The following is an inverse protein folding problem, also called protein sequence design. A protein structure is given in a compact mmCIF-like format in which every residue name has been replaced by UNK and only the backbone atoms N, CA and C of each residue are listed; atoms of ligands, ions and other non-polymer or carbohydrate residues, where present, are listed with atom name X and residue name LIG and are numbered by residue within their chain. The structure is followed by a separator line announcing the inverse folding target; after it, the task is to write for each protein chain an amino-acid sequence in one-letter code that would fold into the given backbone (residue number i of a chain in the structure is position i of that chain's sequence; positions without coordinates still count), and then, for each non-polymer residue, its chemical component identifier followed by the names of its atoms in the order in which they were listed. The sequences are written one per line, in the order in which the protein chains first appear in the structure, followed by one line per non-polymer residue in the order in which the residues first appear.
data_IF_996938375047
#
_entry.id   IF_996938375047
#
_cell.length_a   1.000
_cell.length_b   1.000
_cell.length_c   1.000
_cell.angle_alpha   90.00
_cell.angle_beta   90.00
_cell.angle_gamma   90.00
#
_symmetry.space_group_name_H-M   'P 1'
#
loop_
_entity.id
_entity.type
_entity.pdbx_description
1 polymer ?
#
# COMPACT_ATOMS: atom_id res chain seq x y z
N UNK A 1 0.19 -3.89 -11.66
CA UNK A 1 -0.91 -3.17 -12.20
C UNK A 1 -1.20 -3.56 -13.27
N UNK A 2 -0.71 -4.04 -14.27
CA UNK A 2 -0.52 -4.23 -15.81
C UNK A 2 -1.70 -5.56 -15.75
N UNK A 3 -1.45 -6.70 -14.63
CA UNK A 3 -2.38 -7.54 -15.20
C UNK A 3 -3.65 -7.65 -14.05
N UNK A 4 -3.87 -6.29 -13.29
CA UNK A 4 -5.04 -6.04 -13.02
C UNK A 4 -6.11 -5.40 -13.52
N UNK A 5 -5.35 -4.46 -14.89
CA UNK A 5 -5.92 -3.29 -15.93
C UNK A 5 -6.17 -2.07 -15.53
N UNK A 6 -5.12 -1.97 -14.63
CA UNK A 6 -4.78 -0.78 -13.79
C UNK A 6 -4.87 -0.19 -12.44
N UNK A 7 -5.30 0.84 -12.12
CA UNK A 7 -5.67 1.37 -10.84
C UNK A 7 -6.26 2.95 -10.77
N UNK A 8 -7.19 2.95 -10.57
CA UNK A 8 -7.58 4.25 -10.24
C UNK A 8 -6.91 5.19 -9.40
N UNK A 9 -6.28 6.14 -9.31
CA UNK A 9 -5.70 7.45 -8.34
C UNK A 9 -5.83 8.80 -8.66
N UNK A 10 -6.35 9.38 -7.47
CA UNK A 10 -6.45 10.78 -7.98
C UNK A 10 -4.99 11.15 -7.53
N UNK A 11 -4.30 12.35 -8.65
CA UNK A 11 -3.22 12.49 -8.22
C UNK A 11 -3.07 14.19 -7.59
N UNK A 12 -2.21 13.98 -6.20
CA UNK A 12 -2.41 15.44 -5.24
C UNK A 12 -1.98 16.68 -5.88
N UNK A 13 -0.78 16.16 -6.79
CA UNK A 13 0.27 17.66 -7.37
C UNK A 13 0.75 17.35 -8.61
N UNK A 14 1.60 18.04 -9.37
CA UNK A 14 2.02 17.68 -10.13
C UNK A 14 3.27 16.21 -9.66
N UNK A 15 3.81 15.33 -10.32
CA UNK A 15 4.66 14.82 -10.32
C UNK A 15 5.76 14.40 -11.14
N UNK A 16 6.51 16.06 -11.26
CA UNK A 16 7.95 15.40 -12.38
C UNK A 16 9.10 14.70 -12.01
N UNK A 17 9.64 13.72 -12.36
CA UNK A 17 10.81 13.54 -11.96
C UNK A 17 11.34 12.25 -12.97
N UNK A 18 12.73 13.13 -13.40
CA UNK A 18 13.36 12.18 -14.13
C UNK A 18 14.77 11.73 -13.49
N UNK A 19 15.03 10.55 -13.66
CA UNK A 19 16.49 10.00 -13.36
C UNK A 19 16.86 9.31 -14.06
N UNK A 20 17.66 9.77 -15.02
CA UNK A 20 18.56 9.48 -16.30
C UNK A 20 19.50 8.05 -16.10
N UNK A 21 19.52 8.01 -14.45
CA UNK A 21 20.83 6.89 -14.69
C UNK A 21 19.83 5.77 -13.92
N UNK A 22 18.35 6.10 -12.87
CA UNK A 22 17.90 4.59 -12.46
C UNK A 22 16.77 4.80 -13.64
N UNK A 23 16.71 5.27 -14.75
CA UNK A 23 15.27 4.61 -16.03
C UNK A 23 13.82 5.25 -14.82
N UNK A 24 14.01 6.30 -14.13
CA UNK A 24 12.97 6.83 -13.46
C UNK A 24 12.41 8.06 -14.12
N UNK A 25 11.21 7.57 -14.99
CA UNK A 25 10.50 8.94 -15.80
C UNK A 25 9.22 8.73 -14.72
N UNK A 26 8.81 9.89 -14.00
CA UNK A 26 7.69 10.15 -13.13
C UNK A 26 7.31 11.40 -14.11
N UNK A 27 5.74 11.16 -14.76
CA UNK A 27 5.29 12.27 -15.12
C UNK A 27 4.20 12.20 -15.08
N UNK A 28 3.20 12.56 -14.27
CA UNK A 28 2.13 12.70 -13.36
C UNK A 28 1.38 13.64 -13.03
N UNK A 29 0.41 14.07 -13.60
CA UNK A 29 -0.62 15.11 -13.83
C UNK A 29 -1.69 15.29 -12.64
N UNK A 30 -1.92 16.41 -11.92
CA UNK A 30 -2.96 16.36 -10.81
C UNK A 30 -4.36 15.87 -11.47
N UNK A 31 -5.10 15.45 -10.82
CA UNK A 31 -6.13 14.99 -11.00
C UNK A 31 -6.56 13.04 -10.97
N UNK A 32 -7.96 12.49 -11.10
CA UNK A 32 -8.54 11.14 -11.21
C UNK A 32 -7.46 10.68 -12.64
N UNK A 33 -6.65 9.52 -12.30
CA UNK A 33 -5.97 8.83 -14.07
C UNK A 33 -5.65 7.69 -13.60
N UNK A 34 -6.15 6.87 -14.12
CA UNK A 34 -6.10 5.30 -14.61
C UNK A 34 -4.57 5.13 -14.85
N UNK A 35 -3.66 4.48 -13.44
CA UNK A 35 -2.52 4.31 -13.45
C UNK A 35 -1.94 2.85 -14.30
N UNK A 36 -0.99 2.63 -15.25
CA UNK A 36 -0.37 1.45 -15.27
C UNK A 36 0.58 0.69 -14.26
N UNK A 37 0.94 -0.08 -14.53
CA UNK A 37 2.38 -0.92 -13.57
C UNK A 37 3.32 0.16 -13.10
N UNK A 38 3.98 1.14 -14.20
CA UNK A 38 4.86 1.76 -14.16
C UNK A 38 4.91 3.11 -13.36
N UNK A 39 3.83 3.55 -14.07
CA UNK A 39 2.52 5.37 -13.38
C UNK A 39 2.38 4.73 -11.72
N UNK A 40 1.71 3.66 -11.69
CA UNK A 40 1.40 3.29 -9.91
C UNK A 40 3.07 3.29 -9.59
N UNK A 41 3.49 2.33 -9.93
CA UNK A 41 4.99 2.42 -9.16
C UNK A 41 5.75 3.46 -9.04
N UNK A 42 5.71 4.59 -9.93
CA UNK A 42 6.61 6.06 -9.93
C UNK A 42 5.25 6.85 -9.02
N UNK A 43 4.11 6.74 -8.43
CA UNK A 43 3.17 7.58 -7.70
C UNK A 43 3.62 7.28 -6.27
N UNK A 44 4.04 5.96 -6.37
CA UNK A 44 4.00 5.06 -5.18
C UNK A 44 5.46 5.64 -4.27
N UNK A 45 6.47 6.09 -4.90
CA UNK A 45 7.81 5.85 -5.00
C UNK A 45 7.95 7.32 -4.81
N UNK A 46 7.44 8.35 -5.32
CA UNK A 46 7.47 10.18 -5.65
C UNK A 46 8.21 10.76 -4.11
N UNK A 47 9.05 11.76 -3.94
CA UNK A 47 9.52 12.19 -3.08
C UNK A 47 9.94 13.26 -3.33
N UNK A 48 9.41 13.72 -4.10
CA UNK A 48 10.77 15.06 -4.42
C UNK A 48 9.53 16.37 -3.54
N UNK A 49 10.46 16.60 -2.59
CA UNK A 49 9.94 17.69 -1.82
C UNK A 49 8.95 17.22 -0.44
N UNK A 50 8.97 15.90 -0.28
CA UNK A 50 8.11 15.16 0.69
C UNK A 50 8.95 14.38 1.37
N UNK A 51 7.91 14.80 2.93
CA UNK A 51 8.49 14.03 3.98
C UNK A 51 7.74 12.47 3.97
N UNK A 52 8.45 11.35 4.64
CA UNK A 52 8.12 10.29 4.64
C UNK A 52 6.85 10.01 5.46
N UNK A 53 5.80 11.08 5.84
CA UNK A 53 4.47 10.86 6.24
C UNK A 53 3.83 11.34 4.62
N UNK A 54 3.94 12.30 3.99
CA UNK A 54 3.38 12.22 2.60
C UNK A 54 3.46 10.57 1.34
N UNK A 55 4.66 9.90 1.81
CA UNK A 55 4.95 8.94 1.43
C UNK A 55 4.31 7.78 2.09
N UNK A 56 3.77 7.99 3.27
CA UNK A 56 2.84 6.87 3.94
C UNK A 56 1.43 6.91 3.25
N UNK A 57 1.03 8.03 3.12
CA UNK A 57 -0.39 8.94 3.04
C UNK A 57 -0.91 8.02 1.60
N UNK A 58 0.21 8.22 0.65
CA UNK A 58 0.27 8.00 -0.67
C UNK A 58 0.05 6.62 -1.05
N UNK A 59 0.94 5.80 -0.24
CA UNK A 59 0.86 4.09 -0.02
C UNK A 59 -0.64 3.89 0.61
N UNK A 60 -0.91 4.55 1.98
CA UNK A 60 -2.49 4.31 2.07
C UNK A 60 -3.56 4.52 1.08
N UNK A 61 -3.64 5.31 0.52
CA UNK A 61 -4.48 6.26 -0.41
C UNK A 61 -4.25 4.89 -1.89
N UNK A 62 -2.79 4.94 -1.78
CA UNK A 62 -3.09 3.54 -3.52
C UNK A 62 -3.22 2.26 -3.03
N UNK A 63 -3.46 2.29 -1.42
CA UNK A 63 -4.19 0.73 -1.16
C UNK A 63 -5.60 0.64 -1.00
N UNK A 64 -5.77 1.76 -0.51
CA UNK A 64 -7.35 2.12 -1.14
C UNK A 64 -7.63 2.14 -2.28
N UNK A 65 -6.85 2.21 -3.53
CA UNK A 65 -7.73 2.59 -4.38
C UNK A 65 -7.20 1.38 -5.54
N UNK A 66 -6.16 0.55 -5.23
CA UNK A 66 -6.32 -0.82 -5.17
C UNK A 66 -7.86 -1.86 -4.43
N UNK A 67 -8.12 -2.00 -3.87
CA UNK A 67 -9.28 -1.92 -2.66
C UNK A 67 -10.49 -1.80 -3.86
N UNK A 68 -10.91 -0.74 -4.31
CA UNK A 68 -11.88 -0.06 -5.43
C UNK A 68 -11.86 -1.01 -6.37
N UNK A 69 -10.63 -0.80 -6.88
CA UNK A 69 -10.49 -1.63 -7.93
C UNK A 69 -10.77 -3.07 -8.00
N UNK A 70 -10.29 -4.11 -6.82
CA UNK A 70 -10.75 -5.59 -6.14
C UNK A 70 -12.25 -5.35 -6.27
N UNK A 71 -13.30 -4.35 -6.16
CA UNK A 71 -14.63 -4.51 -6.32
C UNK A 71 -14.96 -4.52 -7.84
N UNK A 72 -14.25 -4.06 -8.74
CA UNK A 72 -15.04 -5.06 -10.19
C UNK A 72 -14.96 -5.66 -11.05
N UNK A 73 -15.97 -6.28 -11.28
CA UNK A 73 -16.20 -7.43 -11.65
C UNK A 73 -15.33 -8.16 -12.78
N UNK A 74 -14.64 -7.21 -13.62
CA UNK A 74 -13.39 -7.57 -15.01
C UNK A 74 -12.21 -7.53 -14.28
N UNK A 75 -11.87 -7.53 -13.20
CA UNK A 75 -10.77 -8.08 -12.87
C UNK A 75 -10.50 -9.87 -11.89
N UNK A 76 -11.96 -9.87 -11.50
CA UNK A 76 -12.17 -11.21 -11.19
C UNK A 76 -11.93 -12.35 -12.16
N UNK A 77 -12.38 -11.73 -13.95
CA UNK A 77 -12.16 -12.44 -15.18
C UNK A 77 -10.95 -13.08 -15.41
N UNK A 78 -10.44 -11.71 -14.60
CA UNK A 78 -8.84 -11.87 -15.09
C UNK A 78 -7.63 -12.67 -14.05
N UNK A 79 -8.53 -12.65 -13.11
CA UNK A 79 -7.58 -12.61 -10.95
C UNK A 79 -7.08 -14.19 -10.70
N UNK A 80 -7.32 -14.84 -11.46
CA UNK A 80 -6.06 -16.54 -11.56
C UNK A 80 -4.72 -16.05 -12.12
N UNK A 81 -5.16 -15.68 -13.64
CA UNK A 81 -3.48 -15.24 -14.17
C UNK A 81 -3.24 -13.91 -13.27
N UNK A 82 -3.89 -13.01 -13.14
CA UNK A 82 -3.39 -12.14 -12.63
C UNK A 82 -2.63 -12.22 -10.96
N UNK A 83 -3.13 -12.96 -10.23
CA UNK A 83 -3.04 -13.55 -8.89
C UNK A 83 -1.07 -14.02 -9.40
N UNK A 84 -1.76 -15.01 -10.43
CA UNK A 84 -0.31 -16.13 -10.33
C UNK A 84 0.96 -15.13 -11.15
N UNK A 85 0.24 -14.18 -11.56
CA UNK A 85 1.72 -13.23 -12.34
C UNK A 85 2.22 -12.53 -11.07
N UNK A 86 1.39 -12.02 -10.26
CA UNK A 86 1.60 -11.35 -9.18
C UNK A 86 2.72 -12.01 -7.63
N UNK A 87 2.09 -13.05 -7.95
CA UNK A 87 2.98 -14.70 -6.65
C UNK A 87 4.20 -14.82 -7.30
N UNK A 88 4.60 -14.50 -9.08
CA UNK A 88 5.86 -14.70 -10.08
C UNK A 88 6.91 -13.60 -8.81
N UNK A 89 6.17 -12.29 -8.55
CA UNK A 89 7.28 -11.15 -8.34
C UNK A 89 7.33 -10.78 -6.72
N UNK A 90 6.30 -11.92 -6.32
CA UNK A 90 6.04 -11.54 -4.50
C UNK A 90 6.45 -12.89 -4.04
N UNK A 91 7.39 -12.81 -3.05
CA UNK A 91 7.89 -13.15 -1.87
C UNK A 91 7.06 -13.26 -0.86
N UNK A 92 6.52 -14.98 -0.75
CA UNK A 92 5.58 -14.64 0.52
C UNK A 92 5.40 -16.37 0.83
N UNK A 93 4.96 -16.56 1.97
CA UNK A 93 4.64 -17.83 2.69
C UNK A 93 3.56 -18.45 2.56
N UNK A 94 2.61 -17.46 1.95
CA UNK A 94 1.18 -17.73 1.82
C UNK A 94 1.02 -18.53 0.51
N UNK A 95 -0.26 -19.80 0.87
CA UNK A 95 -0.52 -20.36 -0.44
C UNK A 95 -1.33 -19.71 -1.17
N UNK A 96 -1.35 -20.12 -2.55
CA UNK A 96 -2.68 -19.67 -3.46
C UNK A 96 -3.82 -19.82 -3.19
N UNK A 97 -4.50 -20.11 -2.83
CA UNK A 97 -5.65 -20.30 -2.01
C UNK A 97 -5.83 -19.20 -0.97
N UNK A 98 -4.85 -19.13 0.28
CA UNK A 98 -5.01 -18.14 1.01
C UNK A 98 -4.74 -16.73 0.64
N UNK A 99 -4.03 -16.61 -0.61
CA UNK A 99 -3.73 -15.28 -1.15
C UNK A 99 -5.71 -15.24 -1.14
N UNK A 100 -5.66 -15.84 -2.37
CA UNK A 100 -7.22 -15.59 -3.14
C UNK A 100 -8.31 -14.79 -1.84
N UNK A 101 -8.49 -16.78 -0.64
CA UNK A 101 -9.39 -15.94 0.35
C UNK A 101 -9.07 -14.76 1.35
N UNK A 102 -7.96 -13.98 0.94
CA UNK A 102 -7.52 -12.88 1.26
C UNK A 102 -7.83 -12.17 0.75
N UNK A 103 -7.91 -12.17 -1.01
CA UNK A 103 -8.01 -11.19 -1.70
C UNK A 103 -9.74 -11.13 -1.58
N UNK A 104 -10.45 -12.27 -1.76
CA UNK A 104 -11.89 -12.13 -1.42
C UNK A 104 -12.85 -11.19 -0.57
N UNK A 105 -11.87 -11.73 0.72
CA UNK A 105 -12.12 -10.96 1.98
C UNK A 105 -12.10 -9.40 2.08
N UNK A 106 -10.89 -9.06 1.25
CA UNK A 106 -10.68 -7.62 0.77
C UNK A 106 -11.37 -6.91 0.67
N UNK A 107 -12.09 -7.31 -0.78
CA UNK A 107 -13.50 -7.04 -1.97
C UNK A 107 -14.46 -6.92 -0.59
N UNK A 108 -14.92 -7.35 0.41
CA UNK A 108 -15.87 -7.69 0.77
C UNK A 108 -15.96 -6.56 2.15
N UNK A 109 -14.96 -6.30 2.61
CA UNK A 109 -15.20 -5.25 3.82
C UNK A 109 -15.25 -3.77 3.49
N UNK A 110 -16.47 -3.26 3.90
CA UNK A 110 -16.41 -2.15 3.80
C UNK A 110 -15.59 -0.97 4.09
N UNK A 111 -15.20 0.14 3.46
CA UNK A 111 -14.01 0.94 3.55
C UNK A 111 -14.27 2.05 4.89
N UNK A 112 -14.99 1.94 5.92
CA UNK A 112 -15.03 2.72 6.92
C UNK A 112 -14.46 1.50 8.31
N UNK A 113 -14.27 -0.23 7.39
CA UNK A 113 -13.82 -0.94 8.87
C UNK A 113 -12.04 -1.12 8.85
N UNK A 114 -11.62 -0.28 7.49
CA UNK A 114 -10.44 -0.09 7.02
C UNK A 114 -9.59 0.91 7.95
N UNK A 115 -9.33 0.88 8.96
CA UNK A 115 -8.50 1.63 9.96
C UNK A 115 -7.18 1.46 9.23
N UNK A 116 -6.57 2.60 9.89
CA UNK A 116 -5.14 2.53 8.77
C UNK A 116 -3.96 3.50 9.94
N UNK A 117 -3.00 2.89 10.53
CA UNK A 117 -2.13 4.03 11.53
C UNK A 117 -0.54 3.89 11.08
N UNK A 118 -0.13 5.24 11.54
CA UNK A 118 1.10 5.20 11.22
C UNK A 118 1.73 4.92 12.79
N UNK A 119 2.99 4.32 12.78
CA UNK A 119 3.11 4.00 14.22
C UNK A 119 4.14 5.49 14.65
N UNK A 120 3.48 5.97 15.91
CA UNK A 120 3.71 6.95 16.52
C UNK A 120 5.86 7.30 16.11
N UNK A 121 6.09 8.18 16.01
CA UNK A 121 7.63 8.33 15.74
C UNK A 121 8.14 9.89 16.55
N UNK A 122 8.96 9.96 17.10
CA UNK A 122 9.95 10.91 17.61
C UNK A 122 11.39 11.91 16.93
N UNK A 123 11.46 12.33 16.74
CA UNK A 123 12.91 13.16 16.02
C UNK A 123 14.21 12.46 16.97
N UNK A 124 14.98 11.79 15.95
CA UNK A 124 16.22 11.34 16.59
C UNK A 124 17.24 12.46 16.18
N UNK A 125 18.79 11.91 16.51
CA UNK A 125 19.82 12.63 15.72
C UNK A 125 19.61 12.80 14.05
N UNK A 126 19.94 14.03 13.24
CA UNK A 126 19.92 14.09 12.08
C UNK A 126 18.93 14.13 11.74
N UNK A 127 18.32 13.01 10.85
CA UNK A 127 17.37 12.84 9.83
C UNK A 127 16.91 11.99 10.62
N UNK A 128 17.39 10.98 11.34
CA UNK A 128 16.67 9.47 11.88
C UNK A 128 15.70 9.95 12.73
N UNK A 129 14.15 9.22 12.31
CA UNK A 129 13.14 9.05 13.12
C UNK A 129 12.61 7.59 13.98
N UNK A 130 12.65 8.02 15.38
CA UNK A 130 12.71 7.09 16.10
C UNK A 130 11.54 6.60 16.77
N UNK A 131 10.77 5.19 17.00
CA UNK A 131 9.73 4.89 16.97
C UNK A 131 9.52 5.57 18.59
N UNK A 132 8.21 5.77 18.78
CA UNK A 132 7.76 6.24 20.22
C UNK A 132 7.30 5.10 20.61
N UNK A 133 8.27 4.20 21.29
CA UNK A 133 7.64 2.86 21.92
C UNK A 133 6.62 3.07 23.21
N UNK A 134 6.34 3.98 24.04
CA UNK A 134 5.31 4.40 24.56
C UNK A 134 3.65 3.67 24.19
N UNK A 135 4.06 5.34 23.02
CA UNK A 135 2.80 5.41 22.48
C UNK A 135 2.94 4.43 21.13
N UNK A 136 3.62 3.82 21.07
CA UNK A 136 3.15 2.75 19.76
C UNK A 136 2.68 1.66 20.36
N UNK A 137 2.80 1.29 21.86
CA UNK A 137 2.39 -0.01 22.75
C UNK A 137 0.80 0.45 22.46
N UNK A 138 0.19 1.14 23.47
CA UNK A 138 -0.79 1.97 23.21
C UNK A 138 -1.38 2.17 22.29
N UNK A 139 -0.70 2.12 20.50
CA UNK A 139 -1.54 1.95 19.67
C UNK A 139 -1.72 0.84 19.10
N UNK A 140 -1.06 -0.17 19.41
CA UNK A 140 -0.97 -1.82 19.32
C UNK A 140 -1.95 -2.21 20.06
N UNK A 141 -1.89 -1.80 20.88
CA UNK A 141 -2.81 -2.69 22.26
C UNK A 141 -4.21 -2.11 21.77
N UNK A 142 -4.59 -0.79 21.17
CA UNK A 142 -5.48 -0.11 21.23
C UNK A 142 -6.09 -1.11 19.74
N UNK A 143 -5.56 -1.09 18.71
CA UNK A 143 -5.61 -1.93 17.65
C UNK A 143 -5.74 -3.46 17.90
N UNK A 144 -5.62 -4.14 19.10
CA UNK A 144 -5.92 -5.45 19.26
C UNK A 144 -4.83 -6.00 18.87
N UNK A 145 -3.59 -5.44 18.32
CA UNK A 145 -2.33 -6.36 18.15
C UNK A 145 -1.31 -6.61 19.40
N UNK A 146 -1.68 -6.24 20.52
CA UNK A 146 -0.73 -6.37 22.08
C UNK A 146 -1.64 -6.55 22.61
N UNK A 147 -1.63 -8.11 23.54
CA UNK A 147 -2.10 -8.15 25.16
C UNK A 147 -0.96 -8.47 26.14
N UNK A 148 -0.95 -7.85 26.98
CA UNK A 148 0.19 -7.79 28.47
C UNK A 148 0.14 -9.36 28.54
N UNK A 149 -0.29 -10.28 28.03
CA UNK A 149 -0.42 -11.65 28.56
C UNK A 149 0.27 -12.69 27.93
N UNK A 150 0.43 -12.77 26.38
CA UNK A 150 0.66 -13.88 25.74
C UNK A 150 0.90 -13.63 24.32
N UNK A 151 2.29 -14.22 24.05
CA UNK A 151 2.59 -14.53 22.43
C UNK A 151 1.81 -14.97 21.55
N UNK A 152 1.10 -14.28 21.05
CA UNK A 152 -0.25 -14.60 20.04
C UNK A 152 0.49 -15.21 18.74
N UNK A 153 1.74 -14.78 18.15
CA UNK A 153 2.29 -14.92 17.37
C UNK A 153 3.24 -15.97 16.91
N UNK A 154 2.68 -17.06 17.72
CA UNK A 154 3.85 -18.19 17.74
C UNK A 154 2.65 -19.49 17.79
N UNK A 155 1.99 -19.94 16.66
CA UNK A 155 2.05 -21.32 16.30
C UNK A 155 2.12 -21.22 14.83
#
# INVERSE_FOLDING_TARGET
MDALGGVWVDVEKPMHYHDNWGDLHIDLEPGLQLLNGKQALGYVRFRHSDSDFHRIERQQKFMRAVKERLKDPSVWLKAPNALSAALRHIRTTMEYEQMLALALFARQLPDTSIRTETLPVRDGRGTNLLVNREKARELLQELGFWDDGYLSYAR
#
